data_IF_894655041029
#
_entry.id   IF_894655041029
#
_cell.length_a   1.000
_cell.length_b   1.000
_cell.length_c   1.000
_cell.angle_alpha   90.00
_cell.angle_beta   90.00
_cell.angle_gamma   90.00
#
_symmetry.space_group_name_H-M   'P 1'
#
loop_
_entity.id
_entity.type
_entity.pdbx_description
1 polymer ?
#
# COMPACT_ATOMS: atom_id res chain seq x y z
N UNK A 1 54.49 23.78 24.86
CA UNK A 1 54.92 23.09 26.45
C UNK A 1 54.42 23.85 27.82
N UNK A 2 53.08 23.69 28.16
CA UNK A 2 52.44 23.42 29.41
C UNK A 2 51.05 23.80 29.75
N UNK A 3 50.69 22.26 29.94
CA UNK A 3 49.40 22.15 30.32
C UNK A 3 48.94 23.03 32.11
N UNK A 4 47.80 23.57 31.81
CA UNK A 4 47.16 23.49 33.24
C UNK A 4 45.55 23.40 33.28
N UNK A 5 45.11 22.27 33.99
CA UNK A 5 43.77 21.62 34.24
C UNK A 5 43.68 23.03 35.56
N UNK A 6 42.39 23.11 35.61
CA UNK A 6 41.54 22.93 37.08
C UNK A 6 39.91 22.81 36.53
N UNK A 7 39.49 22.07 37.39
CA UNK A 7 37.90 21.60 37.54
C UNK A 7 37.16 22.75 38.59
N UNK A 8 36.12 23.12 38.45
CA UNK A 8 35.22 23.39 39.33
C UNK A 8 33.77 23.45 38.89
N UNK A 9 33.06 22.09 39.86
CA UNK A 9 31.75 21.92 39.94
C UNK A 9 30.93 22.80 41.49
N UNK A 10 30.23 23.08 40.99
CA UNK A 10 29.47 23.71 42.82
C UNK A 10 28.13 23.48 42.18
N UNK A 11 26.97 23.03 43.37
CA UNK A 11 26.00 22.26 43.37
C UNK A 11 25.22 22.98 44.77
N UNK A 12 24.06 23.06 44.62
CA UNK A 12 23.01 23.25 45.95
C UNK A 12 22.24 24.27 45.45
N UNK A 13 21.08 24.67 45.29
CA UNK A 13 19.59 24.31 45.87
C UNK A 13 19.48 25.48 47.20
N UNK A 14 17.71 25.98 46.33
CA UNK A 14 16.83 26.34 47.40
C UNK A 14 15.46 25.94 47.00
N UNK A 15 14.92 25.22 48.40
CA UNK A 15 13.53 25.00 48.40
C UNK A 15 13.08 25.76 49.09
N UNK A 16 11.27 25.85 48.50
CA UNK A 16 10.30 26.83 49.27
C UNK A 16 9.39 25.65 48.74
N UNK A 17 8.64 25.19 49.78
CA UNK A 17 8.00 24.79 50.58
C UNK A 17 5.98 25.11 50.42
N UNK A 18 5.47 23.64 50.20
CA UNK A 18 4.18 23.76 50.64
C UNK A 18 3.11 25.07 50.63
N UNK A 19 2.37 24.80 49.91
CA UNK A 19 1.16 23.29 49.75
C UNK A 19 -0.95 23.78 50.25
N UNK A 20 -1.19 22.72 49.07
CA UNK A 20 -2.58 22.95 49.75
C UNK A 20 -3.39 21.61 48.74
N UNK A 21 -3.54 20.66 49.45
CA UNK A 21 -4.24 19.69 49.06
C UNK A 21 -5.96 19.87 49.22
N UNK A 22 -6.52 19.54 47.95
CA UNK A 22 -8.53 19.59 48.43
C UNK A 22 -8.73 18.95 47.15
N UNK A 23 -9.60 18.09 46.96
CA UNK A 23 -10.24 17.09 46.88
C UNK A 23 -11.59 17.68 45.54
N UNK A 24 -11.35 17.21 44.36
CA UNK A 24 -12.53 17.19 43.70
C UNK A 24 -12.58 16.52 42.51
N UNK A 25 -13.58 16.01 41.67
CA UNK A 25 -13.46 14.90 40.36
C UNK A 25 -13.44 15.97 39.00
N UNK A 26 -12.52 15.04 38.10
CA UNK A 26 -12.63 14.68 36.91
C UNK A 26 -12.84 16.02 35.97
N UNK A 27 -12.03 16.68 35.51
CA UNK A 27 -11.50 17.38 34.06
C UNK A 27 -10.64 16.92 33.39
N UNK A 28 -10.86 15.58 32.39
CA UNK A 28 -10.03 15.96 31.13
C UNK A 28 -9.87 17.40 30.48
N UNK A 29 -8.68 17.56 30.49
CA UNK A 29 -8.32 18.79 29.70
C UNK A 29 -7.73 18.22 28.19
N UNK A 30 -8.90 18.54 27.37
CA UNK A 30 -8.15 18.20 26.20
C UNK A 30 -7.53 19.78 25.47
N UNK A 31 -6.20 19.37 24.90
CA UNK A 31 -5.26 20.08 24.37
C UNK A 31 -4.07 18.65 23.63
N UNK A 32 -4.18 18.78 22.12
CA UNK A 32 -4.38 19.82 21.07
C UNK A 32 -4.40 19.07 19.63
N UNK A 33 -5.21 18.54 18.62
CA UNK A 33 -5.02 18.17 16.94
C UNK A 33 -3.52 18.00 16.84
N UNK A 34 -2.95 16.90 16.64
CA UNK A 34 -2.23 16.55 15.27
C UNK A 34 -3.08 14.72 14.74
N UNK A 35 -4.31 14.90 15.03
CA UNK A 35 -5.15 13.96 14.12
C UNK A 35 -5.04 13.87 12.60
N UNK A 36 -4.14 14.65 11.84
CA UNK A 36 -4.15 14.75 10.29
C UNK A 36 -3.61 13.47 9.69
N UNK A 37 -4.76 13.02 9.28
CA UNK A 37 -5.50 12.15 7.96
C UNK A 37 -4.94 10.64 8.44
N UNK A 38 -5.62 9.85 8.90
CA UNK A 38 -5.76 8.72 8.85
C UNK A 38 -6.82 8.74 7.64
N UNK A 39 -6.15 8.28 6.54
CA UNK A 39 -7.53 8.54 5.30
C UNK A 39 -8.27 6.98 5.19
N UNK A 40 -9.73 7.16 4.82
CA UNK A 40 -10.82 6.77 4.73
C UNK A 40 -10.97 5.43 4.00
N UNK A 41 -9.31 5.00 4.49
CA UNK A 41 -9.53 3.13 4.33
C UNK A 41 -10.11 2.20 4.97
N UNK A 42 -10.72 2.60 5.83
CA UNK A 42 -11.56 1.81 6.67
C UNK A 42 -12.93 1.03 6.20
N UNK A 43 -13.63 1.71 5.17
CA UNK A 43 -14.84 1.08 4.78
C UNK A 43 -14.16 1.90 3.03
N UNK A 44 -12.93 1.17 2.58
CA UNK A 44 -12.61 0.76 0.92
C UNK A 44 -14.16 0.22 0.25
N UNK A 45 -14.61 0.99 -0.66
CA UNK A 45 -15.91 0.78 -1.49
C UNK A 45 -15.40 -0.26 -2.54
N UNK A 46 -15.99 -1.97 -2.12
CA UNK A 46 -15.23 -2.91 -2.49
C UNK A 46 -16.08 -2.89 -4.16
N UNK A 47 -16.67 -2.02 -4.47
CA UNK A 47 -17.20 -1.79 -5.26
C UNK A 47 -16.44 -0.68 -6.43
N UNK A 48 -15.50 -1.36 -7.60
CA UNK A 48 -14.92 -1.20 -8.83
C UNK A 48 -16.19 -0.73 -9.97
N UNK A 49 -16.09 0.38 -10.22
CA UNK A 49 -16.54 1.00 -11.92
C UNK A 49 -15.14 0.53 -12.62
N UNK A 50 -15.73 -0.02 -13.84
CA UNK A 50 -14.98 -0.27 -14.75
C UNK A 50 -14.14 0.54 -15.49
N UNK A 51 -13.42 0.98 -16.15
CA UNK A 51 -12.49 1.67 -16.27
C UNK A 51 -12.07 3.03 -15.97
N UNK A 52 -12.29 3.53 -14.87
CA UNK A 52 -11.69 4.33 -13.38
C UNK A 52 -10.80 4.05 -12.80
N UNK A 53 -9.77 5.11 -12.91
CA UNK A 53 -8.55 4.82 -11.88
C UNK A 53 -8.61 4.64 -10.71
N UNK A 54 -7.43 3.86 -10.11
CA UNK A 54 -8.17 3.68 -8.39
C UNK A 54 -5.78 3.38 -8.10
N UNK A 55 -6.04 3.84 -6.54
CA UNK A 55 -4.85 3.47 -6.38
C UNK A 55 -5.41 2.12 -5.47
N UNK A 56 -4.77 0.78 -5.93
CA UNK A 56 -4.87 0.01 -5.31
C UNK A 56 -3.88 -0.18 -3.54
N UNK A 57 -5.03 -0.52 -2.71
CA UNK A 57 -4.34 -0.41 -1.37
C UNK A 57 -3.93 -1.93 -0.85
N UNK A 58 -3.08 -2.30 -0.30
CA UNK A 58 -2.94 -3.45 0.74
C UNK A 58 -3.47 -3.12 1.70
N UNK A 59 -4.31 -4.30 2.22
CA UNK A 59 -4.89 -4.05 4.15
C UNK A 59 -3.81 -4.56 4.92
N UNK A 60 -2.98 -5.95 4.49
CA UNK A 60 -2.31 -6.24 5.93
C UNK A 60 -1.06 -5.22 5.80
N UNK A 61 -0.19 -4.72 4.44
CA UNK A 61 0.67 -4.17 4.58
C UNK A 61 0.88 -2.52 4.67
N UNK A 62 -0.40 -2.49 4.64
CA UNK A 62 -0.55 -1.20 4.62
C UNK A 62 0.05 0.26 3.27
N UNK A 63 0.22 -0.36 2.46
CA UNK A 63 1.01 0.13 1.67
C UNK A 63 0.53 -0.06 -0.01
N UNK A 64 0.06 1.40 -0.62
CA UNK A 64 -0.37 1.31 -2.38
C UNK A 64 0.26 0.00 -3.17
N UNK A 65 0.21 -0.60 -4.48
CA UNK A 65 0.50 -1.00 -5.45
C UNK A 65 0.99 0.42 -6.56
N UNK A 66 2.65 0.46 -6.46
CA UNK A 66 3.07 1.01 -7.63
C UNK A 66 3.88 0.46 -8.42
N UNK A 67 4.74 1.13 -9.53
CA UNK A 67 5.72 0.24 -10.50
C UNK A 67 6.78 0.57 -9.83
N UNK A 68 7.97 -0.79 -9.83
CA UNK A 68 8.57 -0.52 -8.88
C UNK A 68 9.80 0.52 -9.66
N UNK A 69 10.62 1.63 -8.77
CA UNK A 69 11.30 2.52 -9.63
C UNK A 69 10.76 3.47 -10.29
N UNK A 70 8.99 3.67 -10.35
CA UNK A 70 8.38 4.60 -11.61
C UNK A 70 8.83 3.84 -12.74
N UNK A 71 9.00 2.51 -13.18
CA UNK A 71 9.19 2.13 -14.28
C UNK A 71 7.87 2.03 -15.24
N UNK A 72 8.03 2.49 -16.81
CA UNK A 72 7.14 2.24 -17.39
C UNK A 72 7.13 1.39 -18.43
N UNK A 73 8.28 0.46 -18.18
CA UNK A 73 8.96 -0.82 -19.29
C UNK A 73 8.09 -1.60 -19.16
N UNK A 74 8.16 -2.67 -19.96
CA UNK A 74 7.41 -4.07 -20.71
C UNK A 74 8.68 -4.78 -19.31
N UNK A 75 8.28 -5.64 -18.64
CA UNK A 75 8.73 -6.99 -17.45
C UNK A 75 9.00 -5.82 -16.51
N UNK A 76 8.71 -4.93 -16.45
CA UNK A 76 8.30 -4.12 -14.53
C UNK A 76 7.87 -4.30 -14.04
N UNK A 77 8.60 -5.05 -13.09
CA UNK A 77 7.80 -5.32 -11.23
C UNK A 77 7.21 -4.28 -10.68
N UNK A 78 6.13 -4.86 -10.03
CA UNK A 78 5.55 -4.01 -9.58
C UNK A 78 6.19 -3.95 -7.48
N UNK A 79 5.97 -2.62 -7.12
CA UNK A 79 6.38 -2.83 -5.69
C UNK A 79 5.27 -1.68 -4.83
N UNK A 80 5.70 -2.22 -3.52
CA UNK A 80 4.47 -1.78 -2.23
C UNK A 80 5.29 -0.59 -1.42
N UNK A 81 4.32 0.77 -1.68
CA UNK A 81 5.10 1.63 -1.24
C UNK A 81 3.91 2.49 -0.10
N UNK A 82 4.56 3.69 0.42
CA UNK A 82 3.44 4.23 1.62
C UNK A 82 3.11 5.91 1.26
N UNK A 83 3.50 6.08 0.51
CA UNK A 83 3.07 7.44 -0.11
C UNK A 83 2.61 7.61 -1.76
N UNK A 84 1.64 7.59 -2.24
CA UNK A 84 0.41 7.57 -3.11
C UNK A 84 0.32 8.82 -3.62
N UNK A 85 0.74 9.68 -3.20
CA UNK A 85 0.60 11.16 -4.41
C UNK A 85 2.40 11.53 -4.88
N UNK A 86 2.77 11.33 -6.07
CA UNK A 86 3.96 11.58 -6.30
C UNK A 86 3.75 12.25 -7.34
N UNK A 87 3.48 13.49 -7.41
CA UNK A 87 3.04 14.74 -8.74
C UNK A 87 3.66 13.64 -9.93
N UNK A 88 5.09 13.91 -10.49
CA UNK A 88 5.46 13.95 -11.38
C UNK A 88 4.92 12.13 -12.25
N UNK A 89 4.84 11.20 -11.20
CA UNK A 89 5.02 9.75 -11.90
C UNK A 89 3.62 9.65 -11.36
N UNK A 90 2.26 10.52 -10.94
CA UNK A 90 1.14 9.73 -10.28
C UNK A 90 0.27 8.99 -11.47
N UNK A 91 0.54 8.73 -12.25
CA UNK A 91 -0.31 7.93 -13.36
C UNK A 91 0.92 6.79 -13.59
N UNK A 92 1.76 6.47 -12.48
CA UNK A 92 2.16 4.92 -12.11
C UNK A 92 1.86 4.40 -11.33
N UNK A 93 0.90 4.96 -10.21
CA UNK A 93 0.83 4.58 -9.46
C UNK A 93 -0.71 4.00 -9.25
N UNK A 94 -1.64 4.47 -10.26
CA UNK A 94 -2.78 4.29 -10.84
C UNK A 94 -3.21 3.15 -12.03
N UNK A 95 -4.70 2.33 -11.39
CA UNK A 95 -4.80 1.22 -12.11
C UNK A 95 -6.15 1.27 -12.70
N UNK A 96 -6.51 0.90 -13.21
CA UNK A 96 -8.18 0.54 -14.20
C UNK A 96 -8.10 -0.82 -14.14
N UNK A 97 -9.32 -1.00 -13.57
CA UNK A 97 -9.81 -2.44 -14.37
C UNK A 97 -10.54 -2.23 -16.06
N UNK A 98 -10.43 -2.94 -16.40
CA UNK A 98 -10.84 -3.31 -17.95
C UNK A 98 -11.86 -4.63 -18.09
N UNK A 99 -12.53 -3.78 -18.89
CA UNK A 99 -13.70 -5.09 -19.17
C UNK A 99 -13.38 -6.40 -19.87
N UNK A 100 -13.36 -7.60 -19.60
CA UNK A 100 -12.98 -8.47 -20.76
C UNK A 100 -14.42 -9.21 -21.65
N UNK A 101 -15.61 -8.53 -21.08
CA UNK A 101 -16.60 -9.09 -21.48
C UNK A 101 -16.95 -9.80 -20.40
N UNK A 102 -16.76 -10.61 -19.79
CA UNK A 102 -16.73 -11.85 -18.34
C UNK A 102 -17.31 -10.66 -17.45
N UNK A 103 -17.76 -11.26 -16.74
CA UNK A 103 -18.59 -11.26 -15.13
C UNK A 103 -17.49 -11.19 -14.13
N UNK A 104 -16.87 -10.05 -13.63
CA UNK A 104 -15.95 -9.98 -12.31
C UNK A 104 -14.27 -10.33 -12.62
N UNK A 105 -14.17 -10.21 -14.11
CA UNK A 105 -12.79 -10.32 -14.94
C UNK A 105 -11.86 -9.36 -15.86
N UNK A 106 -11.24 -9.21 -15.54
CA UNK A 106 -10.80 -7.55 -15.95
C UNK A 106 -9.65 -7.94 -16.21
N UNK A 107 -8.77 -7.20 -17.16
CA UNK A 107 -7.20 -6.50 -16.81
C UNK A 107 -6.79 -5.50 -16.63
N UNK A 108 -6.10 -5.67 -15.57
CA UNK A 108 -6.00 -4.69 -14.69
C UNK A 108 -4.61 -4.05 -15.54
N UNK A 109 -4.80 -2.65 -15.65
CA UNK A 109 -4.01 -1.87 -16.48
C UNK A 109 -3.75 -0.22 -15.79
N UNK A 110 -2.25 -0.40 -15.64
CA UNK A 110 -1.42 1.02 -15.23
C UNK A 110 -1.83 2.34 -16.41
N UNK A 111 -2.43 3.19 -15.69
CA UNK A 111 -2.26 4.26 -16.42
C UNK A 111 -0.92 5.65 -16.97
N UNK A 112 0.14 5.10 -16.20
CA UNK A 112 1.20 6.12 -16.55
C UNK A 112 1.98 5.05 -17.84
N UNK A 113 2.18 3.90 -18.16
CA UNK A 113 2.59 3.12 -18.51
C UNK A 113 2.07 2.73 -20.02
N UNK A 114 0.52 2.44 -19.72
CA UNK A 114 -0.40 1.27 -20.54
C UNK A 114 -0.02 0.66 -20.68
N UNK A 115 0.19 -0.35 -19.67
CA UNK A 115 0.94 -1.86 -19.79
C UNK A 115 -0.47 -2.19 -19.20
N UNK A 116 -0.17 -3.67 -19.18
CA UNK A 116 -1.30 -4.47 -18.29
C UNK A 116 -0.61 -5.57 -17.33
N UNK A 117 -1.10 -5.57 -16.03
CA UNK A 117 -0.80 -6.79 -15.07
C UNK A 117 -0.62 -7.85 -15.93
N UNK A 118 0.32 -9.08 -15.80
CA UNK A 118 0.40 -10.42 -16.11
C UNK A 118 1.22 -10.91 -14.69
N UNK A 119 1.15 -12.49 -14.72
CA UNK A 119 2.01 -12.68 -13.96
C UNK A 119 3.43 -12.87 -14.43
N UNK A 120 4.26 -13.54 -14.24
CA UNK A 120 5.79 -13.55 -14.77
C UNK A 120 5.88 -15.24 -14.27
N UNK A 121 5.09 -15.67 -15.58
CA UNK A 121 5.58 -17.67 -15.30
C UNK A 121 6.79 -17.93 -15.15
N UNK A 122 7.67 -17.31 -15.44
CA UNK A 122 9.37 -17.69 -15.67
C UNK A 122 10.13 -17.33 -14.71
N UNK A 123 9.22 -16.80 -13.78
CA UNK A 123 10.09 -16.17 -12.35
C UNK A 123 9.56 -17.26 -11.05
N UNK A 124 10.28 -17.57 -10.73
CA UNK A 124 10.37 -18.86 -9.15
C UNK A 124 9.49 -18.18 -7.95
N UNK A 125 10.02 -16.92 -7.97
CA UNK A 125 9.13 -16.12 -7.21
C UNK A 125 7.45 -16.18 -7.66
N UNK A 126 6.73 -16.06 -9.24
CA UNK A 126 5.42 -15.53 -9.60
C UNK A 126 5.54 -14.23 -9.20
N UNK A 127 6.38 -13.14 -9.66
CA UNK A 127 6.14 -11.89 -9.53
C UNK A 127 5.15 -11.22 -10.38
N UNK A 128 4.49 -10.30 -10.15
CA UNK A 128 3.22 -9.65 -10.75
C UNK A 128 4.41 -9.16 -12.07
N UNK A 129 3.92 -8.81 -13.29
CA UNK A 129 5.25 -7.64 -13.97
C UNK A 129 4.20 -6.93 -14.90
N UNK A 130 4.50 -5.67 -15.64
CA UNK A 130 3.68 -5.12 -16.61
C UNK A 130 3.90 -5.83 -18.05
N UNK A 131 2.90 -5.92 -18.57
CA UNK A 131 3.04 -5.74 -20.12
C UNK A 131 2.49 -5.57 -20.83
N UNK A 132 2.60 -6.00 -22.44
CA UNK A 132 1.85 -4.79 -23.57
C UNK A 132 0.39 -5.53 -23.39
N UNK A 133 -0.62 -4.90 -23.07
CA UNK A 133 -2.06 -5.31 -23.10
C UNK A 133 -2.01 -6.27 -24.61
N UNK A 134 -2.70 -7.48 -23.96
CA UNK A 134 -2.76 -8.00 -24.99
C UNK A 134 -4.89 -7.72 -25.73
N UNK A 135 -5.34 -8.64 -26.82
CA UNK A 135 -6.49 -8.02 -26.71
C UNK A 135 -6.96 -9.44 -27.01
N UNK A 136 -6.65 -10.25 -26.17
CA UNK A 136 -7.36 -11.70 -25.76
C UNK A 136 -6.65 -13.06 -25.52
N UNK A 137 -4.97 -12.48 -24.92
CA UNK A 137 -4.54 -13.87 -24.39
C UNK A 137 -5.46 -13.61 -22.55
N UNK A 138 -5.44 -15.10 -22.36
CA UNK A 138 -6.12 -15.48 -20.75
C UNK A 138 -5.11 -15.06 -19.79
N UNK A 139 -3.14 -15.03 -20.25
CA UNK A 139 -2.18 -14.61 -19.25
C UNK A 139 -2.85 -13.27 -18.64
N UNK A 140 -3.30 -12.63 -19.36
CA UNK A 140 -3.66 -11.05 -18.46
C UNK A 140 -4.99 -10.63 -17.79
N UNK A 141 -5.79 -11.92 -17.62
CA UNK A 141 -7.36 -12.17 -17.17
C UNK A 141 -7.20 -12.38 -15.93
N UNK A 142 -7.62 -11.31 -15.04
CA UNK A 142 -7.56 -11.51 -13.79
C UNK A 142 -8.78 -11.56 -12.93
N UNK A 143 -9.10 -12.52 -12.25
CA UNK A 143 -10.92 -12.87 -11.42
C UNK A 143 -10.09 -12.23 -10.83
N UNK A 144 -11.57 -11.00 -10.22
CA UNK A 144 -11.68 -10.11 -9.40
C UNK A 144 -12.92 -10.50 -8.57
N UNK A 145 -12.76 -10.88 -7.04
CA UNK A 145 -13.67 -11.48 -6.54
C UNK A 145 -14.04 -10.26 -5.27
N UNK A 146 -15.43 -9.61 -5.16
CA UNK A 146 -15.34 -9.03 -4.15
C UNK A 146 -15.88 -9.51 -2.65
N UNK A 147 -14.87 -9.09 -1.71
CA UNK A 147 -15.33 -10.24 -0.06
C UNK A 147 -15.03 -9.08 0.90
N UNK A 148 -14.02 -9.29 1.51
CA UNK A 148 -13.44 -8.27 2.73
C UNK A 148 -12.62 -7.25 1.96
N UNK A 149 -12.96 -7.46 0.92
CA UNK A 149 -11.79 -6.94 0.08
C UNK A 149 -11.56 -6.76 -1.34
N UNK A 150 -10.83 -6.82 -2.69
CA UNK A 150 -10.60 -7.30 -3.74
C UNK A 150 -9.37 -8.52 -3.53
N UNK A 151 -10.12 -9.26 -4.04
CA UNK A 151 -9.35 -10.49 -4.38
C UNK A 151 -8.96 -10.90 -5.61
N UNK A 152 -7.76 -10.93 -5.78
CA UNK A 152 -7.28 -10.55 -7.51
C UNK A 152 -6.59 -12.08 -7.60
N UNK A 153 -6.73 -12.89 -8.61
CA UNK A 153 -6.29 -13.84 -8.73
C UNK A 153 -6.34 -14.46 -10.45
N UNK A 154 -4.77 -14.79 -10.91
CA UNK A 154 -5.06 -15.17 -12.32
C UNK A 154 -6.31 -15.66 -12.62
N UNK A 155 -6.89 -15.45 -14.37
CA UNK A 155 -7.97 -16.24 -14.51
C UNK A 155 -8.01 -17.81 -14.65
N UNK A 156 -6.91 -18.22 -15.35
CA UNK A 156 -6.99 -19.26 -15.45
C UNK A 156 -6.29 -20.24 -14.02
N UNK A 157 -6.14 -19.45 -13.05
CA UNK A 157 -5.32 -20.44 -11.73
C UNK A 157 -5.90 -19.73 -10.28
N UNK A 158 -7.02 -19.90 -9.73
CA UNK A 158 -7.92 -19.08 -9.30
C UNK A 158 -6.85 -19.65 -7.61
N UNK A 159 -6.01 -20.94 -7.58
CA UNK A 159 -5.21 -21.51 -6.11
C UNK A 159 -4.29 -20.13 -5.95
N UNK A 160 -3.81 -19.30 -6.85
CA UNK A 160 -3.64 -18.26 -6.70
C UNK A 160 -3.71 -16.65 -6.53
N UNK A 161 -3.03 -16.02 -6.17
CA UNK A 161 -3.96 -14.87 -5.49
C UNK A 161 -2.66 -13.85 -5.40
N UNK A 162 -2.94 -12.30 -5.91
CA UNK A 162 -1.99 -11.65 -5.70
C UNK A 162 -1.59 -11.00 -4.31
N UNK A 163 -0.32 -11.25 -4.01
CA UNK A 163 -0.05 -10.84 -2.35
C UNK A 163 1.27 -10.09 -2.24
N UNK A 164 1.52 -9.80 -1.43
CA UNK A 164 2.98 -8.82 -0.62
C UNK A 164 3.72 -9.51 -0.30
N UNK A 165 5.01 -9.65 -1.33
CA UNK A 165 6.33 -10.53 -0.91
C UNK A 165 6.67 -10.28 0.46
N UNK A 166 6.74 -10.95 1.53
CA UNK A 166 7.41 -10.59 2.77
C UNK A 166 8.58 -10.89 2.88
N UNK A 167 9.50 -9.82 2.31
CA UNK A 167 10.88 -9.57 2.93
C UNK A 167 10.66 -8.25 3.77
N UNK A 168 11.68 -8.33 4.75
CA UNK A 168 12.54 -7.09 5.50
C UNK A 168 12.94 -6.01 5.24
N UNK A 169 12.16 -5.62 4.28
CA UNK A 169 12.55 -4.19 3.53
C UNK A 169 11.33 -3.27 3.23
N UNK A 170 11.45 -1.82 3.05
CA UNK A 170 10.92 -1.08 2.95
C UNK A 170 9.46 -0.79 1.91
N UNK A 171 10.48 -1.88 0.55
CA UNK A 171 9.45 -1.93 -0.79
C UNK A 171 9.88 -3.54 -0.46
N UNK A 172 8.33 -3.58 -1.12
CA UNK A 172 7.99 -5.43 -1.34
C UNK A 172 7.91 -5.85 -2.56
N UNK A 173 8.11 -6.25 -3.01
CA UNK A 173 7.88 -7.62 -4.50
C UNK A 173 6.10 -7.58 -4.81
N UNK A 174 5.54 -7.81 -5.59
CA UNK A 174 4.11 -8.64 -5.46
C UNK A 174 4.38 -9.64 -6.58
N UNK A 175 3.94 -10.70 -5.75
CA UNK A 175 3.53 -11.73 -6.24
C UNK A 175 2.46 -12.98 -6.08
N UNK A 176 2.29 -14.10 -7.30
CA UNK A 176 1.23 -14.83 -6.26
C UNK A 176 1.54 -16.07 -5.96
N UNK A 177 0.76 -15.63 -4.83
CA UNK A 177 0.98 -16.77 -3.17
C UNK A 177 -0.38 -17.98 -3.43
N UNK A 178 -0.27 -18.66 -2.83
CA UNK A 178 -1.22 -19.87 -2.55
C UNK A 178 -2.48 -18.79 -1.98
N UNK A 179 -3.63 -19.49 -2.34
CA UNK A 179 -5.27 -18.71 -1.61
C UNK A 179 -5.21 -19.30 -0.17
N UNK A 180 -4.68 -18.75 0.53
CA UNK A 180 -4.83 -18.83 2.06
C UNK A 180 -5.93 -18.17 3.12
N UNK A 181 -6.57 -17.45 2.62
CA UNK A 181 -7.47 -16.35 3.25
C UNK A 181 -7.27 -15.17 4.00
N UNK A 182 -5.97 -14.55 3.64
CA UNK A 182 -5.15 -13.65 4.42
C UNK A 182 -6.17 -12.48 4.51
N UNK A 183 -5.91 -11.59 5.06
CA UNK A 183 -6.24 -10.07 4.73
C UNK A 183 -4.79 -9.57 4.08
N UNK A 184 -3.19 -9.94 3.79
CA UNK A 184 -2.93 -9.44 2.94
C UNK A 184 -2.95 -10.20 1.39
N UNK A 185 -4.08 -10.77 1.23
CA UNK A 185 -4.56 -11.19 -0.11
C UNK A 185 -5.96 -10.27 -0.46
N UNK A 186 -6.35 -9.42 0.32
CA UNK A 186 -7.31 -8.32 0.25
C UNK A 186 -6.34 -6.74 -0.02
N UNK A 187 -7.35 -6.62 -1.07
CA UNK A 187 -7.00 -5.27 -1.96
C UNK A 187 -8.00 -3.97 -1.77
N UNK A 188 -7.50 -2.92 -1.60
CA UNK A 188 -8.70 -1.88 -1.61
C UNK A 188 -8.72 -0.64 -2.91
N UNK A 189 -9.43 -1.00 -3.62
CA UNK A 189 -9.71 -0.04 -5.03
C UNK A 189 -10.42 1.88 -4.06
N UNK A 190 -9.20 2.36 -4.07
CA UNK A 190 -9.20 3.69 -3.46
C UNK A 190 -9.70 4.63 -4.83
N UNK A 191 -10.81 5.57 -4.97
CA UNK A 191 -10.71 6.04 -5.92
C UNK A 191 -9.64 7.51 -5.92
N UNK A 192 -9.40 7.53 -7.42
CA UNK A 192 -8.31 9.12 -7.41
C UNK A 192 -9.56 10.05 -7.83
N UNK A 193 -9.14 11.02 -7.22
CA UNK A 193 -9.18 12.45 -6.94
C UNK A 193 -9.56 13.32 -8.23
#
# INVERSE_FOLDING_TARGET
MKLKKRIALVLATAFSMVGVMGAGAGAAEQDGQQEQVRPQAREAQTSINMGEPYHLYNRSAHLFMITKGWNTAENGVLDLWHTHQTNVNRLQEQWKFMPTGLNSVARIKNVGSGLCLQPNNQDSLRHVVQKQCDRGDREQWWSVRKDEGLRISPFNNGNLVMNPYQAALPSHDIVLHKDVDSLSQRWSAVPVD
#
